data_IF_554396338800
#
_entry.id   IF_554396338800
#
_cell.length_a   1.000
_cell.length_b   1.000
_cell.length_c   1.000
_cell.angle_alpha   90.00
_cell.angle_beta   90.00
_cell.angle_gamma   90.00
#
_symmetry.space_group_name_H-M   'P 1'
#
loop_
_entity.id
_entity.type
_entity.pdbx_description
1 polymer ?
#
# COMPACT_ATOMS: atom_id res chain seq x y z
N UNK A 1 -22.07 0.73 -16.59
CA UNK A 1 -22.41 0.64 -14.66
C UNK A 1 -23.31 1.64 -14.89
N UNK A 2 -24.74 1.67 -14.34
CA UNK A 2 -25.52 2.31 -13.96
C UNK A 2 -25.51 2.41 -12.62
N UNK A 3 -24.45 4.04 -12.17
CA UNK A 3 -24.66 4.14 -10.28
C UNK A 3 -25.58 5.11 -9.61
N UNK A 4 -26.34 4.56 -8.72
CA UNK A 4 -27.16 5.20 -8.60
C UNK A 4 -26.76 5.85 -6.93
N UNK A 5 -26.53 7.48 -6.33
CA UNK A 5 -26.00 7.92 -5.37
C UNK A 5 -26.88 8.10 -4.32
N UNK A 6 -27.14 7.93 -3.10
CA UNK A 6 -27.90 8.01 -1.82
C UNK A 6 -27.08 9.73 -1.44
N UNK A 7 -27.96 10.65 -1.61
CA UNK A 7 -27.57 12.33 -1.02
C UNK A 7 -28.17 11.82 0.84
N UNK A 8 -27.08 12.69 1.60
CA UNK A 8 -27.28 13.04 2.66
C UNK A 8 -28.60 14.18 2.44
N UNK A 9 -29.18 14.43 3.60
CA UNK A 9 -29.83 16.25 4.15
C UNK A 9 -29.12 17.25 3.14
N UNK A 10 -28.18 17.22 3.13
CA UNK A 10 -27.13 18.34 2.93
C UNK A 10 -26.72 18.33 1.29
N UNK A 11 -27.42 17.09 0.69
CA UNK A 11 -26.83 17.06 -0.62
C UNK A 11 -25.86 16.11 -0.78
N UNK A 12 -25.45 15.86 0.02
CA UNK A 12 -23.51 15.16 -0.55
C UNK A 12 -24.22 13.87 -0.61
N UNK A 13 -23.22 13.34 -1.57
CA UNK A 13 -23.61 12.26 -2.10
C UNK A 13 -22.44 10.90 -0.84
N UNK A 14 -23.15 10.48 -0.32
CA UNK A 14 -23.20 9.44 0.70
C UNK A 14 -22.68 8.39 0.99
N UNK A 15 -23.67 7.56 -0.33
CA UNK A 15 -23.63 6.02 -0.76
C UNK A 15 -23.43 5.96 -2.50
N UNK A 16 -23.23 4.54 -3.06
CA UNK A 16 -23.59 4.69 -4.12
C UNK A 16 -24.07 2.86 -4.19
N UNK A 17 -25.28 2.95 -4.67
CA UNK A 17 -25.54 1.49 -5.40
C UNK A 17 -25.46 1.27 -6.03
N UNK A 18 -24.31 -0.14 -6.00
CA UNK A 18 -23.98 -0.99 -7.73
C UNK A 18 -24.93 -2.27 -7.49
N UNK A 19 -25.10 -2.85 -8.68
CA UNK A 19 -25.21 -4.20 -9.02
C UNK A 19 -24.48 -5.06 -8.15
N UNK A 20 -25.12 -6.02 -7.74
CA UNK A 20 -23.75 -7.44 -6.80
C UNK A 20 -23.05 -7.91 -7.97
N UNK A 21 -23.78 -8.13 -8.96
CA UNK A 21 -22.57 -8.32 -10.39
C UNK A 21 -21.68 -7.97 -10.64
N UNK A 22 -21.76 -6.54 -10.65
CA UNK A 22 -20.64 -5.82 -11.03
C UNK A 22 -19.88 -5.23 -9.66
N UNK A 23 -20.68 -5.22 -8.61
CA UNK A 23 -19.18 -5.40 -7.74
C UNK A 23 -18.25 -6.85 -7.44
N UNK A 24 -19.13 -7.76 -8.29
CA UNK A 24 -18.19 -9.02 -7.74
C UNK A 24 -17.53 -9.34 -8.94
N UNK A 25 -17.36 -8.74 -10.02
CA UNK A 25 -16.45 -8.41 -10.99
C UNK A 25 -15.34 -7.78 -10.83
N UNK A 26 -15.37 -6.36 -9.88
CA UNK A 26 -14.76 -5.68 -9.83
C UNK A 26 -13.72 -5.79 -8.50
N UNK A 27 -14.45 -6.66 -8.09
CA UNK A 27 -13.64 -7.28 -6.60
C UNK A 27 -12.50 -8.20 -7.20
N UNK A 28 -12.86 -9.40 -7.96
CA UNK A 28 -12.55 -10.03 -8.77
C UNK A 28 -11.09 -9.82 -9.73
N UNK A 29 -11.54 -8.38 -10.04
CA UNK A 29 -10.88 -7.71 -11.26
C UNK A 29 -9.53 -7.24 -10.23
N UNK A 30 -10.03 -6.87 -9.28
CA UNK A 30 -8.89 -6.24 -8.29
C UNK A 30 -8.41 -7.11 -7.32
N UNK A 31 -8.44 -8.27 -7.55
CA UNK A 31 -7.79 -9.55 -6.26
C UNK A 31 -6.55 -8.97 -5.92
N UNK A 32 -5.75 -8.63 -6.45
CA UNK A 32 -4.30 -8.12 -6.40
C UNK A 32 -4.06 -7.32 -5.51
N UNK A 33 -5.42 -6.02 -5.12
CA UNK A 33 -5.32 -4.89 -4.11
C UNK A 33 -6.28 -5.46 -2.91
N UNK A 34 -6.12 -6.96 -2.54
CA UNK A 34 -6.94 -7.49 -1.35
C UNK A 34 -5.63 -7.49 -0.47
N UNK A 35 -4.67 -7.92 -1.18
CA UNK A 35 -3.67 -7.93 -0.14
C UNK A 35 -2.89 -6.72 0.08
N UNK A 36 -3.02 -5.83 -0.39
CA UNK A 36 -2.67 -4.30 0.16
C UNK A 36 -3.53 -4.08 1.07
N UNK A 37 -4.59 -3.97 0.90
CA UNK A 37 -6.08 -3.91 2.21
C UNK A 37 -6.33 -4.63 2.67
N UNK A 38 -5.59 -6.14 2.86
CA UNK A 38 -5.66 -6.91 4.37
C UNK A 38 -4.31 -5.92 5.27
N UNK A 39 -2.90 -5.77 4.61
CA UNK A 39 -1.90 -5.02 5.92
C UNK A 39 -2.53 -3.80 6.02
N UNK A 40 -3.90 -3.34 6.14
CA UNK A 40 -4.39 -2.16 6.69
C UNK A 40 -5.64 -2.38 7.56
N UNK A 41 -6.28 -3.61 7.74
CA UNK A 41 -7.42 -3.76 8.75
C UNK A 41 -6.45 -3.86 10.17
N UNK A 42 -7.27 -2.89 10.66
CA UNK A 42 -6.97 -3.19 12.21
C UNK A 42 -7.46 -3.95 12.70
N UNK A 43 -7.06 -5.70 12.70
CA UNK A 43 -7.28 -6.25 13.49
C UNK A 43 -7.47 -5.95 14.71
N UNK A 44 -8.75 -6.04 15.50
CA UNK A 44 -8.59 -5.46 17.49
C UNK A 44 -7.62 -6.93 17.52
N UNK A 45 -6.54 -5.90 17.88
CA UNK A 45 -5.61 -6.95 19.08
C UNK A 45 -3.94 -6.91 18.27
N UNK A 46 -3.28 -5.57 18.27
CA UNK A 46 -2.18 -5.66 18.39
C UNK A 46 -1.41 -5.59 16.75
N UNK A 47 -1.44 -4.38 16.20
CA UNK A 47 -0.96 -3.91 14.86
C UNK A 47 1.00 -3.59 15.71
N UNK A 48 1.33 -4.86 16.29
CA UNK A 48 2.91 -4.10 16.31
C UNK A 48 3.49 -3.62 15.03
N UNK A 49 3.80 -2.42 15.21
CA UNK A 49 4.53 -1.35 14.33
C UNK A 49 5.59 -1.99 14.19
N UNK A 50 6.26 -2.74 13.43
CA UNK A 50 7.80 -3.29 13.03
C UNK A 50 8.66 -2.46 13.80
N UNK A 51 9.35 -2.59 15.35
CA UNK A 51 10.21 -1.71 15.48
C UNK A 51 11.47 -1.55 14.87
N UNK A 52 12.35 -0.87 14.70
CA UNK A 52 13.69 -0.42 13.97
C UNK A 52 14.75 -2.09 14.27
N UNK A 53 14.28 -1.89 16.07
CA UNK A 53 14.84 -3.73 17.28
C UNK A 53 14.85 -4.49 16.15
N UNK A 54 14.07 -5.07 15.74
CA UNK A 54 13.12 -6.30 15.13
C UNK A 54 13.99 -6.50 13.86
N UNK A 55 14.79 -5.32 12.94
CA UNK A 55 15.56 -5.46 11.97
C UNK A 55 17.12 -5.62 12.10
N UNK A 56 17.40 -5.65 13.44
CA UNK A 56 19.02 -5.94 13.77
C UNK A 56 19.25 -7.32 13.37
N UNK A 57 20.78 -7.59 12.68
CA UNK A 57 21.02 -8.51 12.18
C UNK A 57 19.97 -9.43 11.43
N UNK A 58 19.49 -9.06 10.22
CA UNK A 58 18.45 -9.34 9.10
C UNK A 58 19.59 -9.09 7.97
N UNK A 59 20.73 -8.49 7.69
CA UNK A 59 21.07 -8.15 7.11
C UNK A 59 22.86 -8.63 7.85
N UNK A 60 23.80 -8.73 6.93
CA UNK A 60 25.02 -9.12 7.39
C UNK A 60 25.83 -7.70 7.05
N UNK A 61 27.11 -7.06 7.72
CA UNK A 61 27.72 -6.37 7.89
C UNK A 61 28.18 -6.42 6.06
N UNK A 62 28.99 -6.97 5.35
CA UNK A 62 28.93 -7.16 4.24
C UNK A 62 28.07 -6.59 3.23
N UNK A 63 27.37 -7.08 3.44
CA UNK A 63 26.02 -6.98 2.24
C UNK A 63 25.57 -5.64 3.03
N UNK A 64 25.46 -5.14 3.92
CA UNK A 64 25.15 -3.88 4.17
C UNK A 64 26.30 -2.72 3.60
N UNK A 65 27.16 -2.77 3.13
CA UNK A 65 28.68 -1.98 2.92
C UNK A 65 28.33 -2.28 1.67
N UNK A 66 28.33 -2.86 1.06
CA UNK A 66 27.68 -3.06 -0.58
C UNK A 66 26.70 -2.32 -1.15
N UNK A 67 25.43 -2.46 -0.48
CA UNK A 67 24.32 -1.78 -0.77
C UNK A 67 24.35 -0.40 -0.47
N UNK A 68 25.20 0.00 0.95
CA UNK A 68 25.70 1.42 0.98
C UNK A 68 26.49 2.15 -0.25
N UNK A 69 27.62 0.88 -0.72
CA UNK A 69 28.65 1.15 -2.14
C UNK A 69 27.46 1.78 -3.58
N UNK A 70 26.36 0.85 -3.69
CA UNK A 70 25.74 0.93 -4.33
C UNK A 70 25.19 2.22 -4.60
N UNK A 71 24.59 2.65 -3.48
CA UNK A 71 23.26 3.87 -3.27
C UNK A 71 24.42 5.21 -3.66
N UNK A 72 25.99 5.41 -3.33
CA UNK A 72 26.84 6.14 -3.41
C UNK A 72 26.78 6.25 -4.82
N UNK A 73 27.35 5.11 -5.61
CA UNK A 73 27.29 4.88 -6.97
C UNK A 73 25.71 5.63 -7.84
N UNK A 74 25.37 5.09 -6.92
CA UNK A 74 23.23 5.81 -7.65
C UNK A 74 23.60 7.06 -7.76
N UNK A 75 23.44 7.40 -6.55
CA UNK A 75 23.11 8.98 -6.72
C UNK A 75 24.64 9.87 -7.26
N UNK A 76 26.45 9.60 -7.35
CA UNK A 76 26.86 10.08 -8.51
C UNK A 76 26.72 9.82 -9.55
N UNK A 77 25.73 8.78 -9.64
CA UNK A 77 25.08 8.77 -11.45
C UNK A 77 24.01 9.76 -11.96
N UNK A 78 23.13 10.28 -10.62
CA UNK A 78 22.24 11.01 -10.54
C UNK A 78 22.85 12.70 -10.46
N UNK A 79 24.24 12.84 -9.89
CA UNK A 79 24.08 14.24 -9.53
C UNK A 79 25.37 14.24 -11.12
N UNK A 80 25.47 13.79 -12.24
CA UNK A 80 25.88 13.97 -13.49
C UNK A 80 25.81 14.92 -14.58
N UNK A 81 24.32 15.01 -14.11
CA UNK A 81 23.14 15.99 -15.22
C UNK A 81 23.05 17.16 -14.83
N UNK A 82 24.11 17.51 -13.52
CA UNK A 82 23.81 18.99 -12.49
C UNK A 82 25.06 19.54 -12.55
#
# INVERSE_FOLDING_TARGET
MDLQYISNEHGEKTAVIIPIQEWNNLTAKHEDLKELAEEVKPTEGISQKKKPSDFIGIMSKEEAEEMNNYLKKARGEWDRDF
#
